data_IF_972676742696
#
_entry.id   IF_972676742696
#
_cell.length_a   1.000
_cell.length_b   1.000
_cell.length_c   1.000
_cell.angle_alpha   90.00
_cell.angle_beta   90.00
_cell.angle_gamma   90.00
#
_symmetry.space_group_name_H-M   'P 1'
#
loop_
_entity.id
_entity.type
_entity.pdbx_description
1 polymer ?
#
# COMPACT_ATOMS: atom_id res chain seq x y z
N UNK A 1 25.86 -3.12 19.21
CA UNK A 1 25.08 -2.25 20.19
C UNK A 1 24.05 -1.75 20.43
N UNK A 2 23.53 -3.05 21.43
CA UNK A 2 21.89 -2.96 21.51
C UNK A 2 21.31 -2.26 22.56
N UNK A 3 20.33 -1.92 22.69
CA UNK A 3 19.82 -0.97 23.88
C UNK A 3 18.10 -2.01 23.67
N UNK A 4 18.51 -2.71 25.18
CA UNK A 4 17.01 -3.72 25.42
C UNK A 4 16.20 -2.32 26.33
N UNK A 5 14.57 -2.49 25.56
CA UNK A 5 13.99 -1.76 26.40
C UNK A 5 12.89 -2.74 27.31
N UNK A 6 12.68 -3.25 28.84
CA UNK A 6 11.40 -3.50 29.15
C UNK A 6 10.22 -4.40 28.43
N UNK A 7 9.58 -5.61 29.07
CA UNK A 7 8.38 -6.20 28.61
C UNK A 7 8.90 -6.98 27.71
N UNK A 8 10.16 -7.83 27.58
CA UNK A 8 9.62 -9.53 27.17
C UNK A 8 8.71 -9.97 25.91
N UNK A 9 8.47 -8.71 24.67
CA UNK A 9 7.75 -8.91 23.71
C UNK A 9 8.89 -8.77 22.92
N UNK A 10 9.04 -9.56 22.01
CA UNK A 10 9.63 -9.31 20.60
C UNK A 10 8.94 -8.78 19.53
N UNK A 11 9.05 -7.47 19.79
CA UNK A 11 8.14 -6.33 18.82
C UNK A 11 9.31 -6.04 17.61
N UNK A 12 9.28 -6.36 16.66
CA UNK A 12 9.95 -6.02 15.55
C UNK A 12 9.16 -4.53 15.15
N UNK A 13 10.16 -3.22 16.02
CA UNK A 13 9.51 -2.01 15.35
C UNK A 13 10.56 -1.88 14.12
N UNK A 14 9.76 -2.00 13.37
CA UNK A 14 10.18 -1.23 12.02
C UNK A 14 10.02 0.81 12.30
N UNK A 15 11.45 0.70 12.13
CA UNK A 15 11.01 2.30 12.08
C UNK A 15 10.33 3.02 11.24
N UNK A 16 10.48 4.58 11.88
CA UNK A 16 9.69 4.97 10.67
C UNK A 16 9.93 5.70 9.79
N UNK A 17 11.58 4.85 9.24
CA UNK A 17 11.96 4.79 8.21
C UNK A 17 11.17 3.99 6.88
N UNK A 18 10.81 3.18 7.46
CA UNK A 18 10.27 1.55 7.25
C UNK A 18 9.15 1.73 6.76
N UNK A 19 7.92 2.38 7.00
CA UNK A 19 6.68 3.07 6.63
C UNK A 19 6.73 4.08 5.71
N UNK A 20 5.66 3.84 5.32
CA UNK A 20 5.18 5.08 4.06
C UNK A 20 4.89 6.31 4.90
N UNK A 21 4.89 7.08 4.41
CA UNK A 21 4.61 9.06 5.22
C UNK A 21 2.91 8.80 4.84
N UNK A 22 2.01 8.98 5.71
CA UNK A 22 0.55 9.50 5.24
C UNK A 22 0.46 10.12 4.32
N UNK A 23 1.06 11.13 3.71
CA UNK A 23 0.89 11.56 2.58
C UNK A 23 1.14 10.66 1.68
N UNK A 24 2.46 10.15 1.51
CA UNK A 24 2.74 9.28 0.36
C UNK A 24 1.26 8.11 0.22
N UNK A 25 0.97 7.27 1.37
CA UNK A 25 -0.06 6.50 1.24
C UNK A 25 -1.58 6.83 0.88
N UNK A 26 -1.76 8.66 0.91
CA UNK A 26 -3.06 8.82 0.84
C UNK A 26 -2.61 9.17 -1.05
N UNK A 27 -1.56 9.68 -1.39
CA UNK A 27 -1.67 9.75 -2.66
C UNK A 27 -1.72 8.60 -3.78
N UNK A 28 -1.11 7.81 -3.40
CA UNK A 28 -0.82 6.37 -3.95
C UNK A 28 -2.26 6.20 -3.67
N UNK A 29 -3.09 6.12 -2.90
CA UNK A 29 -4.35 5.65 -3.36
C UNK A 29 -5.33 6.31 -3.81
N UNK A 30 -5.29 7.64 -3.79
CA UNK A 30 -5.98 8.21 -4.87
C UNK A 30 -5.68 8.09 -6.32
N UNK A 31 -4.46 8.36 -6.79
CA UNK A 31 -4.19 7.99 -7.72
C UNK A 31 -4.67 6.66 -8.55
N UNK A 32 -4.67 5.72 -7.40
CA UNK A 32 -5.67 4.57 -8.43
C UNK A 32 -6.84 4.40 -8.51
N UNK A 33 -7.14 5.69 -7.72
CA UNK A 33 -9.03 5.35 -7.55
C UNK A 33 -9.19 6.67 -8.78
N UNK A 34 -8.33 7.62 -9.20
CA UNK A 34 -8.50 9.09 -10.06
C UNK A 34 -8.16 8.35 -11.29
N UNK A 35 -7.38 7.30 -11.31
CA UNK A 35 -6.40 6.84 -12.61
C UNK A 35 -7.08 6.41 -14.34
N UNK A 36 -8.73 6.20 -13.39
CA UNK A 36 -9.35 6.25 -14.62
C UNK A 36 -10.14 7.59 -15.49
N UNK A 37 -9.94 7.75 -16.40
CA UNK A 37 -10.21 9.02 -17.03
C UNK A 37 -11.48 9.32 -17.55
N UNK A 38 -12.91 8.18 -16.65
CA UNK A 38 -14.06 8.14 -16.64
C UNK A 38 -14.79 8.47 -15.23
N UNK A 39 -15.69 9.39 -15.82
CA UNK A 39 -16.47 9.25 -14.23
C UNK A 39 -17.41 8.10 -14.06
N UNK A 40 -16.83 7.93 -12.64
CA UNK A 40 -17.70 6.97 -12.27
C UNK A 40 -18.96 6.91 -11.56
N UNK A 41 -19.71 5.92 -11.61
CA UNK A 41 -20.56 5.78 -10.22
C UNK A 41 -20.30 5.93 -8.94
N UNK A 42 -21.22 5.90 -7.88
CA UNK A 42 -20.66 5.73 -6.33
C UNK A 42 -20.00 4.16 -6.46
N UNK A 43 -21.10 3.43 -6.57
CA UNK A 43 -20.97 2.07 -6.59
C UNK A 43 -19.38 1.84 -7.18
N UNK A 44 -19.24 2.00 -8.35
CA UNK A 44 -17.81 1.72 -9.06
C UNK A 44 -16.88 2.19 -8.33
N UNK A 45 -16.98 3.93 -7.78
CA UNK A 45 -16.12 4.40 -7.17
C UNK A 45 -15.76 3.99 -5.54
N UNK A 46 -16.85 3.13 -5.06
CA UNK A 46 -16.38 2.60 -3.81
C UNK A 46 -15.61 0.97 -4.02
N UNK A 47 -16.30 0.48 -4.78
CA UNK A 47 -15.73 -0.95 -5.36
C UNK A 47 -14.08 -0.77 -6.10
N UNK A 48 -13.62 0.43 -6.59
CA UNK A 48 -12.90 0.28 -6.53
C UNK A 48 -11.60 1.04 -5.82
N UNK A 49 -12.33 1.47 -5.19
CA UNK A 49 -11.33 2.51 -3.73
C UNK A 49 -10.93 0.75 -2.76
N UNK A 50 -11.96 0.16 -2.29
CA UNK A 50 -11.71 -0.68 -1.80
C UNK A 50 -10.82 -1.60 -2.41
N UNK A 51 -10.58 -2.06 -3.77
CA UNK A 51 -9.66 -2.75 -4.28
C UNK A 51 -8.24 -2.18 -4.39
N UNK A 52 -8.45 -0.35 -4.22
CA UNK A 52 -7.02 0.19 -4.46
C UNK A 52 -6.65 0.02 -3.22
N UNK A 53 -7.03 0.34 -2.00
CA UNK A 53 -6.38 0.20 -0.70
C UNK A 53 -6.16 -1.51 -0.56
N UNK A 54 -6.54 -2.40 -0.71
CA UNK A 54 -5.99 -3.61 -0.70
C UNK A 54 -4.98 -3.99 -1.03
N UNK A 55 -5.05 -3.03 -2.18
CA UNK A 55 -3.79 -3.77 -3.05
C UNK A 55 -2.30 -2.67 -3.06
N UNK A 56 -2.92 -1.77 -2.39
CA UNK A 56 -1.77 -0.86 -1.90
C UNK A 56 -1.47 -1.36 -0.28
N UNK A 57 -1.88 -1.79 0.82
CA UNK A 57 -1.50 -2.53 1.83
C UNK A 57 -0.73 -3.90 1.68
N UNK A 58 -0.97 -4.56 0.65
CA UNK A 58 -0.30 -5.40 0.39
C UNK A 58 1.15 -5.13 -0.36
N UNK A 59 0.97 -4.23 -1.48
CA UNK A 59 2.16 -4.00 -2.11
C UNK A 59 3.32 -3.46 -0.90
N UNK A 60 2.75 -2.62 0.09
CA UNK A 60 3.69 -1.86 0.95
C UNK A 60 3.66 -2.66 2.60
N UNK A 61 3.53 -4.21 2.40
CA UNK A 61 3.93 -5.14 2.71
C UNK A 61 5.33 -5.95 2.34
N UNK A 62 5.01 -5.59 0.65
CA UNK A 62 6.19 -6.35 -0.20
C UNK A 62 7.46 -5.37 -0.13
N UNK A 63 7.43 -4.03 -0.59
CA UNK A 63 7.76 -3.14 -0.77
C UNK A 63 8.27 -2.24 0.34
N UNK A 64 9.08 -2.00 1.17
CA UNK A 64 9.24 -0.57 1.99
C UNK A 64 9.47 0.71 1.31
N UNK A 65 9.48 1.58 2.16
CA UNK A 65 9.39 2.99 1.74
C UNK A 65 10.95 3.18 0.88
N UNK A 66 11.70 3.00 1.67
CA UNK A 66 13.00 2.96 0.92
C UNK A 66 13.45 2.58 -0.15
N UNK A 67 12.81 1.81 -0.42
CA UNK A 67 13.03 0.46 -1.84
C UNK A 67 12.22 1.56 -2.99
N UNK A 68 10.94 1.71 -2.84
CA UNK A 68 10.06 2.28 -3.13
C UNK A 68 11.12 3.91 -3.79
N UNK A 69 11.11 4.73 -2.85
CA UNK A 69 11.67 5.83 -3.15
C UNK A 69 13.02 5.45 -4.17
N UNK A 70 13.54 4.22 -4.53
CA UNK A 70 14.67 3.87 -5.04
C UNK A 70 14.51 3.85 -6.35
N UNK A 71 12.75 3.02 -6.36
CA UNK A 71 12.37 2.44 -7.81
C UNK A 71 11.24 2.50 -7.98
N UNK A 72 10.31 3.24 -8.82
CA UNK A 72 8.93 3.62 -8.83
C UNK A 72 8.46 2.42 -9.47
N UNK A 73 9.53 1.65 -10.55
CA UNK A 73 9.10 1.21 -11.59
C UNK A 73 8.83 -0.62 -10.98
N UNK A 74 9.64 -1.19 -9.57
CA UNK A 74 9.78 -2.50 -9.09
C UNK A 74 8.45 -2.04 -8.10
N UNK A 75 7.65 -1.03 -7.60
CA UNK A 75 6.49 -0.48 -7.24
C UNK A 75 5.65 -0.95 -7.73
N UNK A 76 5.53 -0.35 -9.32
CA UNK A 76 4.47 -0.59 -9.73
C UNK A 76 4.20 -2.23 -10.40
N UNK A 77 5.73 -2.66 -10.81
CA UNK A 77 5.55 -3.95 -11.06
C UNK A 77 4.63 -4.61 -10.01
N UNK A 78 5.40 -4.60 -8.72
CA UNK A 78 4.59 -5.52 -7.62
C UNK A 78 2.92 -5.28 -7.27
N UNK A 79 2.57 -3.91 -7.24
CA UNK A 79 1.60 -3.13 -7.47
C UNK A 79 0.07 -4.06 -8.06
N UNK A 80 0.52 -3.99 -9.94
CA UNK A 80 0.21 -4.42 -10.99
C UNK A 80 0.11 -6.13 -10.51
N UNK A 81 1.29 -6.85 -10.17
CA UNK A 81 0.68 -8.45 -9.73
C UNK A 81 0.24 -8.75 -8.61
N UNK A 82 -0.51 -7.68 -7.60
CA UNK A 82 -0.76 -7.80 -6.47
C UNK A 82 -2.33 -7.33 -6.48
N UNK A 83 -3.01 -6.75 -7.83
CA UNK A 83 -4.16 -6.24 -8.14
C UNK A 83 -5.05 -7.75 -8.57
N UNK A 84 -4.62 -8.65 -8.83
CA UNK A 84 -5.83 -9.61 -9.34
C UNK A 84 -6.19 -10.27 -7.42
N UNK A 85 -5.07 -10.48 -6.61
CA UNK A 85 -5.63 -11.07 -5.32
C UNK A 85 -6.66 -9.89 -4.36
N UNK A 86 -6.75 -8.59 -4.56
CA UNK A 86 -7.77 -7.70 -4.06
C UNK A 86 -8.98 -7.98 -5.32
N UNK A 87 -9.42 -8.56 -5.89
CA UNK A 87 -10.12 -8.41 -6.84
C UNK A 87 -11.41 -9.67 -6.67
N UNK A 88 -11.22 -10.11 -6.12
CA UNK A 88 -12.06 -11.01 -5.72
C UNK A 88 -12.90 -11.31 -4.22
N UNK A 89 -13.40 -10.29 -3.71
CA UNK A 89 -13.89 -9.76 -2.80
C UNK A 89 -15.38 -9.30 -3.20
N UNK A 90 -16.11 -10.14 -4.08
CA UNK A 90 -17.40 -10.41 -4.04
C UNK A 90 -17.90 -11.92 -4.52
N UNK A 91 -18.20 -12.80 -3.45
CA UNK A 91 -18.87 -13.76 -3.01
C UNK A 91 -19.56 -13.76 -1.64
#
# INVERSE_FOLDING_TARGET
MGTVCALGFNWVVSGPDDRYPIRVEYELARACIDGSGSLLSRDTYLAKQERCLCTLEATMKEISYKEYKKSDTAFLSKFRNLSPTCAKGRS
#
